data_IF_631377068527
#
_entry.id   IF_631377068527
#
_cell.length_a   1.000
_cell.length_b   1.000
_cell.length_c   1.000
_cell.angle_alpha   90.00
_cell.angle_beta   90.00
_cell.angle_gamma   90.00
#
_symmetry.space_group_name_H-M   'P 1'
#
loop_
_entity.id
_entity.type
_entity.pdbx_description
1 polymer ?
#
# COMPACT_ATOMS: atom_id res chain seq x y z
N UNK A 1 10.13 13.72 6.85
CA UNK A 1 11.56 13.83 7.19
C UNK A 1 11.75 12.96 8.60
N UNK A 2 12.04 12.00 8.23
CA UNK A 2 13.06 11.45 9.48
C UNK A 2 14.32 11.36 9.49
N UNK A 3 15.07 11.78 10.39
CA UNK A 3 16.18 11.87 10.67
C UNK A 3 17.39 10.84 10.71
N UNK A 4 17.84 10.46 9.30
CA UNK A 4 18.68 9.09 9.26
C UNK A 4 18.06 8.79 8.13
N UNK A 5 16.97 7.91 7.28
CA UNK A 5 16.43 7.55 6.53
C UNK A 5 16.51 8.42 5.18
N UNK A 6 16.95 7.96 3.62
CA UNK A 6 16.72 8.51 3.24
C UNK A 6 15.56 7.79 1.95
N UNK A 7 15.35 6.63 2.63
CA UNK A 7 14.63 5.65 1.90
C UNK A 7 13.21 6.09 2.08
N UNK A 8 12.56 6.82 2.67
CA UNK A 8 11.10 6.63 2.65
C UNK A 8 10.86 8.64 1.89
N UNK A 9 10.25 8.27 0.91
CA UNK A 9 9.81 9.64 0.35
C UNK A 9 8.80 10.31 1.75
N UNK A 10 9.36 11.94 1.58
CA UNK A 10 8.65 12.72 2.54
C UNK A 10 7.33 13.53 1.66
N UNK A 11 7.39 13.34 0.30
CA UNK A 11 6.49 14.61 -1.04
C UNK A 11 6.43 13.59 -2.09
N UNK A 12 5.46 13.94 -2.81
CA UNK A 12 5.05 13.16 -4.09
C UNK A 12 6.49 13.64 -5.10
N UNK A 13 6.95 14.96 -5.05
CA UNK A 13 8.39 14.77 -5.96
C UNK A 13 9.02 14.16 -5.25
N UNK A 14 9.54 13.52 -4.50
CA UNK A 14 10.95 12.71 -3.66
C UNK A 14 10.29 10.59 -3.74
N UNK A 15 8.72 11.07 -3.72
CA UNK A 15 9.00 9.51 -4.23
C UNK A 15 8.47 9.28 -5.88
N UNK A 16 8.16 10.18 -6.73
CA UNK A 16 9.10 9.77 -8.58
C UNK A 16 10.06 9.72 -8.44
N UNK A 17 10.66 10.26 -8.18
CA UNK A 17 12.63 10.35 -7.88
C UNK A 17 13.08 8.75 -7.10
N UNK A 18 12.49 8.51 -6.07
CA UNK A 18 12.82 7.10 -5.56
C UNK A 18 12.30 6.05 -6.37
N UNK A 19 10.73 6.26 -7.08
CA UNK A 19 10.27 4.82 -7.38
C UNK A 19 11.16 4.70 -9.03
N UNK A 20 11.64 5.91 -8.77
CA UNK A 20 12.16 5.89 -10.35
C UNK A 20 13.18 4.85 -10.56
N UNK A 21 14.17 4.71 -9.19
CA UNK A 21 15.17 4.23 -9.18
C UNK A 21 15.18 2.78 -8.52
N UNK A 22 14.29 2.74 -7.90
CA UNK A 22 13.81 1.02 -7.63
C UNK A 22 13.08 0.29 -8.16
N UNK A 23 12.02 1.03 -8.86
CA UNK A 23 10.83 0.44 -9.91
C UNK A 23 11.60 0.61 -11.33
N UNK A 24 11.71 -0.28 -12.49
CA UNK A 24 11.27 0.38 -13.86
C UNK A 24 10.16 0.11 -14.45
N UNK A 25 9.27 0.92 -14.41
CA UNK A 25 8.11 1.22 -14.36
C UNK A 25 7.71 2.08 -15.39
N UNK A 26 6.67 2.26 -16.23
CA UNK A 26 6.79 3.52 -17.02
C UNK A 26 6.04 4.92 -16.04
N UNK A 27 6.18 6.32 -16.27
CA UNK A 27 5.66 7.27 -15.30
C UNK A 27 3.80 6.90 -14.77
N UNK A 28 3.24 6.28 -16.05
CA UNK A 28 1.90 6.28 -15.88
C UNK A 28 1.36 5.80 -14.79
N UNK A 29 2.05 4.03 -14.78
CA UNK A 29 1.66 3.28 -13.63
C UNK A 29 2.02 3.78 -12.15
N UNK A 30 3.11 4.54 -11.89
CA UNK A 30 3.74 5.29 -10.76
C UNK A 30 2.62 5.85 -10.17
N UNK A 31 2.20 6.79 -11.08
CA UNK A 31 0.76 8.14 -10.64
C UNK A 31 -0.45 6.99 -10.78
N UNK A 32 -0.88 5.85 -11.57
CA UNK A 32 -1.80 5.38 -11.22
C UNK A 32 -1.55 4.08 -9.70
N UNK A 33 0.13 4.01 -9.27
CA UNK A 33 -0.11 3.21 -8.34
C UNK A 33 -0.63 4.29 -7.25
N UNK A 34 0.52 5.62 -6.97
CA UNK A 34 0.29 6.50 -5.84
C UNK A 34 -1.47 7.01 -5.75
N UNK A 35 -2.10 7.05 -6.49
CA UNK A 35 -3.34 7.76 -6.56
C UNK A 35 -4.47 6.29 -5.98
N UNK A 36 -3.73 5.19 -6.99
CA UNK A 36 -4.49 4.25 -5.71
C UNK A 36 -4.49 4.09 -4.40
N UNK A 37 -3.41 4.28 -4.23
CA UNK A 37 -2.87 4.61 -2.21
C UNK A 37 -3.68 5.45 -1.19
N UNK A 38 -3.68 6.92 -2.19
CA UNK A 38 -4.40 7.82 -1.76
C UNK A 38 -6.06 7.91 -1.62
N UNK A 39 -6.23 7.04 -3.06
CA UNK A 39 -7.73 7.11 -2.73
C UNK A 39 -7.89 5.83 -1.61
N UNK A 40 -7.52 4.88 -1.86
CA UNK A 40 -7.21 3.76 -0.40
C UNK A 40 -7.52 4.32 0.92
N UNK A 41 -6.39 5.05 1.41
CA UNK A 41 -6.27 5.52 2.88
C UNK A 41 -7.17 7.25 3.20
N UNK A 42 -8.26 7.55 1.79
CA UNK A 42 -9.13 8.46 2.04
C UNK A 42 -10.21 7.75 2.25
N UNK A 43 -10.49 6.38 1.36
CA UNK A 43 -11.58 5.47 1.97
C UNK A 43 -11.77 4.74 3.22
N UNK A 44 -10.40 4.25 3.62
CA UNK A 44 -10.55 3.78 5.17
C UNK A 44 -10.47 4.91 6.45
N UNK A 45 -9.76 5.82 6.33
CA UNK A 45 -9.88 7.41 6.91
C UNK A 45 -11.25 7.39 6.78
N UNK A 46 -12.07 7.66 6.06
CA UNK A 46 -13.99 8.10 6.09
C UNK A 46 -14.49 7.19 6.74
N UNK A 47 -14.29 5.34 6.81
CA UNK A 47 -14.67 4.40 7.30
C UNK A 47 -13.96 4.72 8.28
N UNK A 48 -13.48 4.93 9.26
CA UNK A 48 -12.88 5.10 10.54
C UNK A 48 -13.81 6.19 11.41
N UNK A 49 -13.94 7.43 10.40
CA UNK A 49 -14.66 8.48 10.83
C UNK A 49 -16.32 8.47 11.10
N UNK A 50 -16.67 7.56 9.90
CA UNK A 50 -17.94 7.87 9.49
C UNK A 50 -18.65 6.32 9.95
N UNK A 51 -18.34 5.27 9.93
CA UNK A 51 -18.59 3.68 10.17
C UNK A 51 -18.18 3.15 11.36
N UNK A 52 -17.43 3.81 12.26
CA UNK A 52 -16.61 3.65 13.18
C UNK A 52 -15.59 2.77 12.99
N UNK A 53 -15.04 1.95 12.05
CA UNK A 53 -14.49 0.82 11.28
C UNK A 53 -13.32 0.98 11.62
N UNK A 54 -12.33 0.94 12.31
CA UNK A 54 -11.04 1.03 12.74
C UNK A 54 -9.88 0.04 11.63
N UNK A 55 -9.14 0.27 11.07
CA UNK A 55 -8.45 0.04 10.05
C UNK A 55 -7.64 -1.23 11.20
N UNK A 56 -7.67 -2.73 11.01
CA UNK A 56 -6.89 -3.77 12.11
C UNK A 56 -5.57 -3.59 11.45
N UNK A 57 -5.40 -3.63 10.59
CA UNK A 57 -4.09 -3.58 10.20
C UNK A 57 -3.51 -2.96 8.93
N UNK A 58 -2.13 -2.88 8.46
CA UNK A 58 -1.66 -1.86 7.04
C UNK A 58 -1.55 -2.76 5.84
N UNK A 59 -2.38 -3.86 6.23
CA UNK A 59 -1.80 -4.80 4.52
C UNK A 59 -3.56 -4.27 4.84
N UNK A 60 -4.22 -3.93 5.09
CA UNK A 60 -5.43 -3.91 4.59
C UNK A 60 -5.97 -2.82 3.79
N UNK A 61 -4.85 -1.57 3.96
CA UNK A 61 -4.58 -0.50 2.70
C UNK A 61 -4.14 -1.14 2.13
N UNK A 62 -3.07 -2.20 1.88
CA UNK A 62 -2.62 -2.48 0.49
C UNK A 62 -3.46 -3.28 -0.10
N UNK A 63 -4.07 -4.01 0.41
CA UNK A 63 -5.32 -4.95 -0.37
C UNK A 63 -6.25 -4.56 -0.73
N UNK A 64 -6.85 -3.34 -0.30
CA UNK A 64 -7.54 -2.16 -0.94
C UNK A 64 -7.10 -1.43 -1.68
N UNK A 65 -6.06 -0.47 -2.07
CA UNK A 65 -4.96 -0.28 -2.99
C UNK A 65 -4.99 -1.10 -4.57
N UNK A 66 -4.85 -2.48 -3.94
CA UNK A 66 -4.50 -3.29 -4.96
C UNK A 66 -5.87 -4.07 -5.63
N UNK A 67 -6.96 -3.89 -4.89
CA UNK A 67 -8.17 -4.05 -5.70
C UNK A 67 -8.30 -3.02 -6.38
N UNK A 68 -8.31 -1.63 -6.05
CA UNK A 68 -8.21 -0.43 -7.15
C UNK A 68 -7.34 -0.37 -7.97
N UNK A 69 -6.23 -1.23 -7.90
CA UNK A 69 -5.29 -1.45 -9.36
C UNK A 69 -5.66 -2.30 -10.28
N UNK A 70 -6.29 -3.14 -10.19
CA UNK A 70 -6.92 -4.46 -10.58
C UNK A 70 -8.28 -4.00 -11.13
N UNK A 71 -9.02 -2.74 -10.52
CA UNK A 71 -10.70 -2.25 -11.44
C UNK A 71 -9.71 -1.36 -12.55
N UNK A 72 -8.51 -0.22 -12.25
CA UNK A 72 -8.20 0.39 -13.06
C UNK A 72 -7.44 -0.01 -13.94
N UNK A 73 -7.32 -0.80 -14.34
CA UNK A 73 -6.36 -2.08 -15.52
C UNK A 73 -6.95 -2.00 -16.86
N UNK A 74 -8.15 -1.23 -16.43
CA UNK A 74 -8.73 -1.44 -17.94
C UNK A 74 -8.73 0.25 -18.58
N UNK A 75 -7.97 1.12 -17.58
CA UNK A 75 -7.37 2.40 -18.30
C UNK A 75 -5.99 2.45 -18.81
N UNK A 76 -5.59 1.30 -18.41
CA UNK A 76 -4.00 1.31 -18.86
C UNK A 76 -4.05 0.50 -20.49
N UNK A 77 -2.53 0.73 -20.92
CA UNK A 77 -2.65 0.23 -22.46
C UNK A 77 -1.71 -1.03 -22.32
N UNK A 78 -2.08 -1.89 -23.17
CA UNK A 78 -1.70 -3.76 -23.02
C UNK A 78 -0.21 -4.00 -22.26
N UNK A 79 0.53 -2.94 -22.82
CA UNK A 79 1.72 -3.61 -21.94
C UNK A 79 1.52 -2.99 -21.04
N UNK A 80 1.54 -2.12 -20.06
CA UNK A 80 1.30 -1.08 -18.71
C UNK A 80 0.31 -1.94 -17.99
N UNK A 81 -0.98 -2.81 -18.75
CA UNK A 81 -1.58 -3.88 -17.83
C UNK A 81 -1.96 -4.71 -17.69
N UNK A 82 -0.61 -5.70 -18.41
CA UNK A 82 0.08 -7.01 -17.85
C UNK A 82 1.42 -6.56 -16.70
N UNK A 83 2.29 -5.56 -16.51
CA UNK A 83 2.96 -5.14 -15.81
C UNK A 83 2.04 -4.54 -14.44
N UNK A 84 0.77 -3.74 -14.31
CA UNK A 84 0.43 -3.82 -13.13
C UNK A 84 -0.90 -4.84 -12.68
N UNK A 85 -1.37 -5.70 -13.36
CA UNK A 85 -1.95 -6.60 -13.07
C UNK A 85 -0.97 -7.75 -12.47
N UNK A 86 0.67 -8.23 -12.75
CA UNK A 86 1.77 -8.94 -12.15
C UNK A 86 2.08 -8.20 -10.76
N UNK A 87 2.34 -6.62 -10.44
CA UNK A 87 2.93 -5.55 -10.04
C UNK A 87 2.05 -5.67 -8.74
N UNK A 88 0.45 -5.85 -9.26
CA UNK A 88 -0.77 -5.80 -7.77
C UNK A 88 -0.42 -7.18 -7.10
N UNK A 89 -0.16 -8.19 -7.82
CA UNK A 89 -0.61 -9.43 -7.33
C UNK A 89 0.89 -9.80 -6.14
N UNK A 90 1.84 -9.82 -7.06
CA UNK A 90 3.08 -9.79 -6.04
C UNK A 90 2.77 -8.70 -4.50
N UNK A 91 2.41 -7.58 -5.11
CA UNK A 91 2.43 -6.83 -3.55
C UNK A 91 1.30 -6.90 -2.53
N UNK A 92 0.23 -7.75 -3.22
CA UNK A 92 -0.90 -8.39 -2.71
C UNK A 92 -0.36 -9.84 -1.68
N UNK A 93 0.21 -10.69 -2.56
CA UNK A 93 0.51 -11.81 -1.84
C UNK A 93 2.38 -11.17 -0.86
N UNK A 94 2.51 -9.97 -0.84
CA UNK A 94 3.65 -9.89 -0.07
C UNK A 94 3.31 -9.00 1.39
N UNK A 95 1.99 -8.46 1.56
CA UNK A 95 1.32 -7.23 2.26
C UNK A 95 0.34 -8.85 2.71
N UNK A 96 -0.07 -9.88 2.00
CA UNK A 96 -0.59 -11.10 3.14
C UNK A 96 0.35 -11.73 4.22
N UNK A 97 1.92 -12.42 3.23
CA UNK A 97 2.66 -12.73 4.16
C UNK A 97 3.11 -11.73 5.42
N UNK A 98 3.46 -10.30 5.54
CA UNK A 98 3.37 -9.10 6.34
C UNK A 98 2.57 -9.81 7.25
N UNK A 99 1.05 -9.62 6.97
CA UNK A 99 0.13 -9.92 8.15
C UNK A 99 0.53 -11.42 8.89
N UNK A 100 0.55 -11.89 7.70
CA UNK A 100 0.55 -13.80 9.09
C UNK A 100 1.74 -13.75 9.97
N UNK A 101 2.77 -12.96 9.24
CA UNK A 101 3.85 -12.80 9.79
C UNK A 101 3.48 -11.78 11.43
N UNK A 102 2.98 -10.88 11.30
CA UNK A 102 2.17 -9.96 12.77
C UNK A 102 1.79 -10.89 13.20
N UNK A 103 0.75 -11.61 12.63
CA UNK A 103 -0.12 -12.05 13.66
C UNK A 103 0.21 -13.74 14.19
N UNK A 104 1.79 -14.06 13.55
CA UNK A 104 2.27 -15.13 14.20
C UNK A 104 3.13 -14.65 15.78
N UNK A 105 3.75 -13.44 14.93
CA UNK A 105 4.42 -12.53 16.53
C UNK A 105 3.90 -12.10 17.48
N UNK A 106 2.42 -11.94 17.17
CA UNK A 106 1.08 -11.73 18.21
C UNK A 106 1.57 -12.35 19.10
N UNK A 107 1.16 -14.08 18.27
CA UNK A 107 0.89 -14.94 18.75
C UNK A 107 1.99 -15.64 19.96
N UNK A 108 3.23 -15.52 19.07
CA UNK A 108 4.24 -15.60 19.87
C UNK A 108 4.67 -14.62 21.19
N UNK A 109 4.40 -13.71 20.90
CA UNK A 109 4.48 -12.69 21.96
C UNK A 109 3.62 -12.32 22.94
N UNK A 110 2.27 -13.50 23.27
CA UNK A 110 1.10 -13.40 24.02
C UNK A 110 0.45 -12.26 23.87
N UNK A 111 -0.03 -11.57 22.95
CA UNK A 111 -0.49 -10.37 23.02
C UNK A 111 -0.70 -9.06 23.67
N UNK A 112 0.34 -9.01 23.89
CA UNK A 112 1.26 -7.75 24.34
C UNK A 112 0.97 -6.34 24.02
N UNK A 113 1.08 -6.45 22.50
CA UNK A 113 2.05 -5.29 21.88
C UNK A 113 0.96 -4.32 21.64
N UNK A 114 -0.58 -4.59 21.76
CA UNK A 114 -1.38 -2.99 21.35
C UNK A 114 -1.73 -2.54 22.91
N UNK A 115 -1.05 -1.96 23.37
CA UNK A 115 -1.35 -0.22 23.90
C UNK A 115 -0.99 1.03 23.01
N UNK A 116 -1.52 1.23 22.27
CA UNK A 116 -1.82 2.84 22.44
C UNK A 116 -0.72 3.47 21.55
N UNK A 117 -1.16 3.64 19.95
CA UNK A 117 -0.66 4.33 18.89
C UNK A 117 -2.08 4.87 18.28
N UNK A 118 -3.00 6.28 18.60
CA UNK A 118 -3.60 6.64 18.06
C UNK A 118 -4.25 6.61 15.99
#
# INVERSE_FOLDING_TARGET
MAIGSTTRPACFAQYFGWISHHLPISRNLQVVGVAALCWALWKLRNRACFEHKLIRSPSEIICYACAFLRYWEGLQTEPDKTNLLTGTTALQAEALAHHELQARLDRRLGGKYWPTVL
#
